data_IF_963609952709
#
_entry.id   IF_963609952709
#
_cell.length_a   1.000
_cell.length_b   1.000
_cell.length_c   1.000
_cell.angle_alpha   90.00
_cell.angle_beta   90.00
_cell.angle_gamma   90.00
#
_symmetry.space_group_name_H-M   'P 1'
#
loop_
_entity.id
_entity.type
_entity.pdbx_description
1 polymer ?
#
# COMPACT_ATOMS: atom_id res chain seq x y z
N UNK A 1 -13.42 13.42 11.36
CA UNK A 1 -13.33 13.23 9.81
C UNK A 1 -14.49 14.08 9.12
N UNK A 2 -15.90 13.73 9.45
CA UNK A 2 -16.43 14.71 8.50
C UNK A 2 -16.15 16.35 8.53
N UNK A 3 -16.12 17.17 9.65
CA UNK A 3 -15.35 18.48 10.12
C UNK A 3 -14.24 18.53 9.13
N UNK A 4 -13.32 17.82 8.98
CA UNK A 4 -11.80 17.87 8.36
C UNK A 4 -12.09 18.14 6.68
N UNK A 5 -13.20 17.09 6.23
CA UNK A 5 -13.77 16.67 5.47
C UNK A 5 -14.29 18.29 4.44
N UNK A 6 -15.33 18.73 5.47
CA UNK A 6 -16.04 20.27 4.95
C UNK A 6 -14.57 21.73 4.84
N UNK A 7 -13.87 21.21 6.14
CA UNK A 7 -12.82 22.75 5.71
C UNK A 7 -11.87 21.88 4.52
N UNK A 8 -11.44 20.78 4.33
CA UNK A 8 -11.18 20.69 2.92
C UNK A 8 -11.78 21.11 1.66
N UNK A 9 -12.94 21.07 1.42
CA UNK A 9 -14.00 21.10 0.10
C UNK A 9 -13.76 22.57 0.32
N UNK A 10 -13.83 23.77 1.71
CA UNK A 10 -14.03 25.05 1.36
C UNK A 10 -12.77 25.85 1.28
N UNK A 11 -11.65 25.30 0.85
CA UNK A 11 -10.18 25.76 0.38
C UNK A 11 -10.87 26.27 -1.82
N UNK A 12 -11.54 25.36 -1.80
CA UNK A 12 -11.96 25.25 -3.25
C UNK A 12 -12.75 26.50 -3.10
N UNK A 13 -13.70 27.05 -2.59
CA UNK A 13 -13.97 28.48 -2.14
C UNK A 13 -13.15 29.76 -2.05
N UNK A 14 -11.89 29.51 -1.66
CA UNK A 14 -11.25 30.62 -1.54
C UNK A 14 -10.74 31.08 -2.39
N UNK A 15 -9.88 32.24 -2.39
CA UNK A 15 -9.62 32.95 -3.41
C UNK A 15 -8.31 32.17 -3.64
N UNK A 16 -7.43 31.77 -4.82
CA UNK A 16 -6.40 30.84 -5.24
C UNK A 16 -5.03 31.99 -4.89
N UNK A 17 -5.00 33.14 -4.98
CA UNK A 17 -4.13 33.60 -4.47
C UNK A 17 -4.22 34.13 -3.42
N UNK A 18 -4.99 33.73 -2.35
CA UNK A 18 -4.71 33.57 -0.87
C UNK A 18 -3.94 32.53 0.12
N UNK A 19 -3.03 32.15 -0.80
CA UNK A 19 -2.20 30.93 0.39
C UNK A 19 -2.53 30.65 1.60
N UNK A 20 -2.18 32.00 2.10
CA UNK A 20 -2.23 31.91 3.61
C UNK A 20 -3.82 31.41 4.36
N UNK A 21 -4.73 31.76 3.47
CA UNK A 21 -5.76 31.20 4.41
C UNK A 21 -5.99 29.62 3.97
N UNK A 22 -5.45 30.04 2.82
CA UNK A 22 -5.76 27.98 2.36
C UNK A 22 -4.80 26.89 3.01
N UNK A 23 -3.71 27.47 3.70
CA UNK A 23 -2.69 26.65 4.17
C UNK A 23 -3.44 26.66 6.01
N UNK A 24 -3.79 27.96 6.51
CA UNK A 24 -4.37 27.76 7.69
C UNK A 24 -5.77 26.57 8.00
N UNK A 25 -6.43 26.95 6.79
CA UNK A 25 -7.42 25.46 6.97
C UNK A 25 -7.08 24.31 6.42
N UNK A 26 -6.24 24.48 5.71
CA UNK A 26 -5.39 22.91 5.78
C UNK A 26 -5.08 22.50 7.06
N UNK A 27 -3.78 23.20 7.45
CA UNK A 27 -3.34 22.72 8.38
C UNK A 27 -4.40 22.63 9.93
N UNK A 28 -5.45 23.17 9.67
CA UNK A 28 -6.36 23.35 10.77
C UNK A 28 -7.54 21.71 10.67
N UNK A 29 -7.66 21.08 9.24
CA UNK A 29 -8.13 20.15 8.83
C UNK A 29 -7.16 18.73 9.25
N UNK A 30 -5.84 19.05 9.01
CA UNK A 30 -4.81 17.83 9.19
C UNK A 30 -4.63 17.66 10.97
N UNK A 31 -4.66 19.03 11.94
CA UNK A 31 -5.21 18.72 13.02
C UNK A 31 -5.80 17.62 13.81
N UNK A 32 -6.78 18.27 13.16
CA UNK A 32 -8.34 17.54 13.51
C UNK A 32 -8.25 15.37 12.77
N UNK A 33 -7.49 15.45 11.83
CA UNK A 33 -7.58 14.31 11.64
C UNK A 33 -6.03 13.34 12.27
N UNK A 34 -4.77 13.98 13.01
CA UNK A 34 -4.02 13.71 13.33
C UNK A 34 -4.35 12.74 14.67
N UNK A 35 -5.54 13.27 15.28
CA UNK A 35 -6.05 12.28 16.21
C UNK A 35 -6.23 10.44 15.83
N UNK A 36 -6.40 10.50 14.06
CA UNK A 36 -6.73 9.20 14.02
C UNK A 36 -5.96 8.03 13.09
N UNK A 37 -4.61 8.78 13.12
CA UNK A 37 -3.03 8.72 12.73
C UNK A 37 -3.04 7.31 14.01
N UNK A 38 -2.55 7.47 15.06
CA UNK A 38 -2.52 6.07 15.65
C UNK A 38 -3.81 4.84 15.57
N UNK A 39 -4.59 5.05 15.33
CA UNK A 39 -5.56 4.12 15.27
C UNK A 39 -5.45 3.66 13.81
N UNK A 40 -5.04 4.11 12.35
CA UNK A 40 -4.82 3.88 11.39
C UNK A 40 -3.32 2.90 11.37
N UNK A 41 -2.49 3.54 12.03
CA UNK A 41 -1.02 2.50 12.23
C UNK A 41 -1.31 1.87 13.01
N UNK A 42 -2.14 1.79 13.51
CA UNK A 42 -2.31 0.49 14.76
C UNK A 42 -2.68 -0.78 13.48
N UNK A 43 -4.16 -0.16 13.18
CA UNK A 43 -4.77 -1.46 11.95
C UNK A 43 -3.79 -1.81 10.89
N UNK A 44 -3.09 -0.96 10.21
CA UNK A 44 -2.09 -1.60 9.34
C UNK A 44 -0.81 -2.40 9.93
N UNK A 45 -0.49 -1.85 10.67
CA UNK A 45 0.72 -3.25 11.49
C UNK A 45 -0.10 -4.31 11.86
N UNK A 46 -1.12 -4.30 12.77
CA UNK A 46 -2.11 -5.50 12.99
C UNK A 46 -2.05 -6.28 11.81
N UNK A 47 -2.38 -5.57 10.49
CA UNK A 47 -2.54 -6.52 9.23
C UNK A 47 -0.91 -7.01 8.87
N UNK A 48 0.39 -6.34 9.17
CA UNK A 48 1.58 -6.42 8.46
C UNK A 48 2.14 -7.96 9.86
N UNK A 49 1.60 -7.83 10.98
CA UNK A 49 2.34 -8.59 12.04
C UNK A 49 1.25 -9.32 12.68
N UNK A 50 1.66 -10.72 12.44
CA UNK A 50 1.64 -11.77 12.87
C UNK A 50 1.42 -12.02 14.63
N UNK A 51 1.89 -11.41 14.85
CA UNK A 51 2.24 -11.74 16.72
C UNK A 51 1.31 -11.05 17.22
N UNK A 52 0.80 -9.68 16.10
CA UNK A 52 0.03 -8.94 16.84
C UNK A 52 -1.49 -9.79 17.10
N UNK A 53 -1.65 -10.22 18.49
CA UNK A 53 -3.41 -11.12 18.72
C UNK A 53 -4.21 -10.24 18.69
N UNK A 54 -5.78 -10.83 18.26
CA UNK A 54 -6.91 -10.10 17.90
C UNK A 54 -7.46 -9.07 19.06
N UNK A 55 -6.87 -10.14 20.45
CA UNK A 55 -7.31 -9.39 21.51
C UNK A 55 -6.77 -8.49 21.81
N UNK A 56 -5.52 -8.60 21.64
CA UNK A 56 -4.18 -7.48 22.05
C UNK A 56 -4.86 -5.92 20.92
N UNK A 57 -4.70 -6.37 19.65
CA UNK A 57 -5.04 -5.24 18.97
C UNK A 57 -6.59 -4.88 19.11
N UNK A 58 -7.75 -5.72 19.36
CA UNK A 58 -8.78 -4.68 20.21
C UNK A 58 -8.81 -3.88 20.83
N UNK A 59 -8.15 -4.49 22.47
CA UNK A 59 -8.03 -3.58 23.48
C UNK A 59 -7.05 -1.95 23.31
N UNK A 60 -6.19 -2.27 22.40
CA UNK A 60 -4.92 -0.81 21.75
C UNK A 60 -6.14 0.07 21.40
N UNK A 61 -6.79 -0.72 20.01
CA UNK A 61 -8.07 -0.26 19.40
C UNK A 61 -8.49 1.07 20.25
N UNK A 62 -9.77 0.21 21.03
CA UNK A 62 -9.98 0.50 22.01
C UNK A 62 -9.74 2.10 23.53
N UNK A 63 -8.77 1.40 23.59
CA UNK A 63 -7.86 2.93 24.59
C UNK A 63 -7.46 4.05 23.57
N UNK A 64 -6.91 3.70 22.37
CA UNK A 64 -6.69 4.75 21.43
C UNK A 64 -7.64 5.61 21.34
N UNK A 65 -8.92 5.23 20.84
CA UNK A 65 -10.03 5.67 20.37
C UNK A 65 -10.95 6.55 21.46
N UNK A 66 -10.64 6.20 23.10
CA UNK A 66 -11.30 6.53 24.07
C UNK A 66 -10.21 7.59 24.48
N UNK A 67 -8.82 7.77 24.17
CA UNK A 67 -7.92 8.65 24.43
C UNK A 67 -7.44 8.04 26.25
N UNK A 68 -7.53 6.26 26.53
CA UNK A 68 -7.20 6.24 27.42
C UNK A 68 -6.27 6.22 27.75
N UNK A 69 -4.81 6.11 28.86
CA UNK A 69 -3.88 5.48 29.38
C UNK A 69 -3.93 4.07 28.99
N UNK A 70 -2.50 4.19 28.12
CA UNK A 70 -2.36 2.44 27.68
C UNK A 70 -1.25 2.21 28.81
N UNK A 71 -2.32 1.39 29.76
CA UNK A 71 -1.77 1.23 31.13
C UNK A 71 -2.71 0.00 31.90
N UNK A 72 -1.87 -1.46 31.25
CA UNK A 72 -3.00 -2.16 31.55
C UNK A 72 -1.59 -3.35 32.14
N UNK A 73 -1.98 -3.10 33.62
CA UNK A 73 -1.03 -4.32 34.18
C UNK A 73 -1.17 -5.68 33.86
N UNK A 74 -2.01 -6.36 33.09
CA UNK A 74 -2.36 -7.41 32.75
C UNK A 74 -1.57 -7.79 31.44
N UNK A 75 -1.26 -6.65 30.81
CA UNK A 75 -0.70 -6.78 29.25
C UNK A 75 0.66 -6.34 29.31
N UNK A 76 1.88 -7.09 30.02
CA UNK A 76 3.19 -6.47 29.91
C UNK A 76 3.80 -6.13 28.50
N UNK A 77 3.31 -6.89 27.35
CA UNK A 77 4.05 -6.85 25.70
C UNK A 77 3.48 -4.88 25.49
N UNK A 78 2.34 -4.92 25.87
CA UNK A 78 2.06 -3.29 25.15
C UNK A 78 3.17 -2.26 24.93
N UNK A 79 4.35 -1.76 25.64
CA UNK A 79 4.68 -0.98 25.03
C UNK A 79 6.00 -1.34 24.14
N UNK A 80 6.28 -2.71 23.84
CA UNK A 80 6.80 -3.39 23.35
C UNK A 80 6.32 -3.32 21.89
N UNK A 81 4.65 -3.44 21.79
CA UNK A 81 3.65 -3.37 20.25
C UNK A 81 3.40 -1.69 19.58
N UNK A 82 3.41 -0.98 20.98
CA UNK A 82 3.18 0.35 20.55
C UNK A 82 4.95 0.87 19.92
N UNK A 83 5.82 0.10 20.28
CA UNK A 83 7.39 0.71 19.88
C UNK A 83 7.50 0.14 18.73
N UNK A 84 7.17 -1.34 18.38
CA UNK A 84 6.93 -1.88 16.81
C UNK A 84 6.14 -1.38 15.75
N UNK A 85 5.03 -0.65 16.39
CA UNK A 85 4.30 0.30 15.58
C UNK A 85 4.29 1.34 14.67
N UNK A 86 5.14 2.18 15.75
CA UNK A 86 5.81 3.45 15.16
C UNK A 86 7.17 2.93 13.94
N UNK A 87 8.26 1.97 14.57
CA UNK A 87 9.02 1.07 13.75
C UNK A 87 8.29 0.92 12.59
N UNK A 88 7.28 0.05 12.60
CA UNK A 88 6.85 -0.36 11.29
C UNK A 88 6.07 1.01 10.59
N UNK A 89 5.72 1.83 10.78
CA UNK A 89 5.47 3.47 10.42
C UNK A 89 6.62 4.12 9.92
N UNK A 90 7.00 4.37 10.78
CA UNK A 90 8.45 5.04 10.10
C UNK A 90 9.23 4.15 8.56
N UNK A 91 9.31 2.88 9.30
CA UNK A 91 10.33 2.23 8.49
C UNK A 91 9.38 2.18 6.90
N UNK A 92 8.33 1.95 6.84
CA UNK A 92 7.24 1.70 5.41
C UNK A 92 6.76 2.88 5.18
N UNK A 93 6.61 4.00 5.94
CA UNK A 93 6.19 5.35 5.60
C UNK A 93 4.64 4.94 5.27
N UNK A 94 4.10 4.61 6.09
CA UNK A 94 2.68 4.44 5.84
C UNK A 94 1.22 5.74 5.64
N UNK A 95 0.57 5.26 4.42
CA UNK A 95 0.19 6.14 3.55
C UNK A 95 -1.05 6.16 3.89
N UNK A 96 -1.98 6.71 4.68
CA UNK A 96 -3.90 6.24 4.87
C UNK A 96 -4.46 7.62 4.41
N UNK A 97 -4.44 6.72 3.03
CA UNK A 97 -5.62 7.41 1.76
C UNK A 97 -6.82 8.14 2.35
N UNK A 98 -7.82 8.02 3.01
CA UNK A 98 -8.87 8.65 3.74
C UNK A 98 -8.45 9.59 4.63
N UNK A 99 -7.65 9.40 5.53
CA UNK A 99 -6.72 10.81 5.87
C UNK A 99 -6.61 11.92 5.23
N UNK A 100 -6.01 11.64 4.37
CA UNK A 100 -4.74 12.18 3.57
C UNK A 100 -6.34 13.28 2.57
N UNK A 101 -6.78 12.59 2.37
CA UNK A 101 -8.01 12.55 1.19
C UNK A 101 -9.47 12.55 2.20
N UNK A 102 -10.42 13.33 3.33
CA UNK A 102 -10.66 13.31 3.38
C UNK A 102 -12.19 14.01 2.63
N UNK A 103 -11.68 14.91 2.01
CA UNK A 103 -12.96 15.01 1.05
C UNK A 103 -13.41 14.56 -0.10
N UNK A 104 -12.35 13.35 -0.32
CA UNK A 104 -12.58 12.21 -1.39
C UNK A 104 -12.89 10.76 -0.77
N UNK A 105 -12.64 10.39 0.27
CA UNK A 105 -13.00 9.30 0.95
C UNK A 105 -13.86 9.42 2.52
N UNK A 106 -14.31 10.84 2.94
CA UNK A 106 -14.79 10.40 3.88
C UNK A 106 -16.23 10.38 3.80
N UNK A 107 -16.97 10.47 4.96
CA UNK A 107 -18.42 10.42 5.46
C UNK A 107 -19.48 10.85 4.18
N UNK A 108 -19.31 11.96 3.88
CA UNK A 108 -19.95 12.82 2.72
C UNK A 108 -19.29 12.79 1.11
N UNK A 109 -18.54 11.97 1.21
CA UNK A 109 -17.89 11.91 -0.29
C UNK A 109 -18.23 10.84 -0.96
N UNK A 110 -17.96 11.21 -2.06
CA UNK A 110 -18.17 10.07 -3.24
C UNK A 110 -17.67 9.06 -3.51
N UNK A 111 -16.49 8.68 -2.69
CA UNK A 111 -15.91 7.55 -2.09
C UNK A 111 -14.87 7.33 -3.34
N UNK A 112 -14.21 8.06 -3.75
CA UNK A 112 -13.03 8.09 -4.39
C UNK A 112 -12.79 8.97 -5.45
N UNK A 113 -11.32 8.87 -6.28
CA UNK A 113 -11.61 9.60 -7.37
C UNK A 113 -11.92 9.46 -8.70
N UNK A 114 -12.29 10.78 -9.29
CA UNK A 114 -12.52 10.79 -10.60
C UNK A 114 -11.78 10.09 -11.52
N UNK A 115 -10.18 9.99 -11.32
CA UNK A 115 -9.45 9.05 -12.35
C UNK A 115 -8.27 8.91 -11.61
N UNK A 116 -7.70 8.17 -11.93
CA UNK A 116 -6.18 7.65 -11.54
C UNK A 116 -5.48 7.35 -12.54
N UNK A 117 -4.00 7.97 -13.32
CA UNK A 117 -3.43 7.83 -13.98
C UNK A 117 -1.74 7.39 -13.82
N UNK A 118 -1.09 6.33 -13.87
CA UNK A 118 -0.14 6.70 -13.90
C UNK A 118 0.95 5.51 -14.58
N UNK A 119 2.01 5.04 -13.91
CA UNK A 119 3.26 4.14 -14.58
C UNK A 119 3.79 3.43 -13.00
N UNK A 120 3.02 2.57 -12.58
CA UNK A 120 3.89 2.32 -11.78
C UNK A 120 5.07 1.49 -11.75
N UNK A 121 5.43 1.25 -10.53
CA UNK A 121 6.67 0.52 -10.33
C UNK A 121 6.68 -0.96 -10.58
N UNK A 122 7.88 -1.38 -11.67
CA UNK A 122 7.78 -3.00 -12.06
C UNK A 122 8.98 -3.90 -11.44
N UNK A 123 9.11 -3.47 -9.74
CA UNK A 123 9.92 -4.23 -9.18
C UNK A 123 8.87 -5.73 -8.69
N UNK A 124 10.25 -6.76 -7.98
CA UNK A 124 9.51 -7.52 -7.34
C UNK A 124 9.84 -7.34 -5.77
N UNK A 125 9.08 -7.51 -4.95
CA UNK A 125 8.78 -7.38 -3.45
C UNK A 125 9.80 -8.86 -2.85
N UNK A 126 11.21 -8.51 -3.67
CA UNK A 126 11.93 -9.96 -2.77
C UNK A 126 13.55 -9.87 -2.54
N UNK A 127 14.59 -10.18 -1.76
CA UNK A 127 15.65 -9.47 -1.50
C UNK A 127 15.97 -9.81 -2.76
N UNK A 128 16.89 -8.87 -3.14
CA UNK A 128 18.00 -9.10 -4.61
C UNK A 128 18.91 -8.96 -4.15
N UNK A 129 19.89 -9.56 -3.75
CA UNK A 129 21.05 -10.14 -3.37
C UNK A 129 22.32 -9.02 -4.37
N UNK A 130 22.30 -9.31 -5.52
CA UNK A 130 22.97 -8.57 -6.70
C UNK A 130 22.93 -7.02 -6.53
N UNK A 131 21.76 -6.91 -6.24
CA UNK A 131 21.58 -5.01 -6.16
C UNK A 131 22.07 -4.47 -4.58
N UNK A 132 21.98 -5.39 -3.73
CA UNK A 132 21.99 -4.96 -2.21
C UNK A 132 23.44 -4.71 -2.18
N UNK A 133 24.31 -6.29 -2.75
CA UNK A 133 25.85 -6.35 -2.68
C UNK A 133 26.82 -5.35 -3.27
N UNK A 134 26.24 -4.86 -4.61
CA UNK A 134 26.66 -4.20 -5.17
C UNK A 134 27.30 -2.68 -4.92
N UNK A 135 26.65 -2.11 -3.53
CA UNK A 135 27.09 -1.27 -2.87
C UNK A 135 28.46 -1.34 -2.04
N UNK A 136 28.71 -2.59 -1.86
CA UNK A 136 29.61 -2.97 -1.03
C UNK A 136 30.66 -3.57 -1.99
N UNK A 137 30.63 -4.47 -3.03
CA UNK A 137 31.67 -4.84 -3.92
C UNK A 137 30.95 -4.05 -5.40
N UNK A 138 31.69 -3.59 -6.21
CA UNK A 138 30.94 -3.14 -7.12
C UNK A 138 30.94 -4.17 -8.72
N UNK A 139 32.01 -5.21 -8.47
CA UNK A 139 31.74 -6.03 -9.46
C UNK A 139 30.86 -7.85 -9.10
N UNK A 140 30.25 -7.30 -7.90
CA UNK A 140 29.13 -8.50 -7.64
C UNK A 140 28.23 -8.85 -8.63
N UNK A 141 27.63 -7.93 -9.68
CA UNK A 141 27.18 -8.14 -10.72
C UNK A 141 27.26 -9.33 -11.61
N UNK A 142 28.70 -9.26 -11.31
CA UNK A 142 29.34 -10.32 -12.36
C UNK A 142 29.57 -11.42 -11.72
N UNK A 143 29.57 -11.34 -10.38
CA UNK A 143 29.90 -13.23 -10.28
C UNK A 143 28.50 -13.94 -10.47
N UNK A 144 28.88 -14.99 -10.69
CA UNK A 144 28.33 -16.46 -10.28
C UNK A 144 27.45 -17.02 -9.27
N UNK A 145 26.69 -17.64 -9.39
CA UNK A 145 25.62 -17.54 -7.95
C UNK A 145 26.50 -18.17 -6.77
N UNK A 146 27.06 -19.58 -7.18
CA UNK A 146 28.01 -19.81 -6.04
C UNK A 146 29.22 -18.77 -4.82
N UNK A 147 29.91 -18.32 -6.30
CA UNK A 147 30.58 -16.69 -5.66
C UNK A 147 30.00 -15.80 -4.98
N UNK A 148 29.03 -15.37 -5.67
CA UNK A 148 28.18 -14.41 -5.02
C UNK A 148 28.18 -14.92 -3.85
N UNK A 149 27.28 -15.89 -3.75
CA UNK A 149 26.95 -16.31 -2.19
C UNK A 149 28.30 -16.52 -1.17
N UNK A 150 29.42 -17.00 -1.59
CA UNK A 150 30.74 -16.71 -1.25
C UNK A 150 31.07 -15.19 -1.00
N UNK A 151 30.90 -14.60 -1.29
CA UNK A 151 31.12 -13.55 -1.31
C UNK A 151 30.30 -12.57 -0.27
N UNK A 152 29.37 -12.41 -0.47
CA UNK A 152 28.07 -11.81 0.15
C UNK A 152 28.78 -12.24 1.72
N UNK A 153 28.50 -13.48 1.99
CA UNK A 153 28.78 -14.17 3.45
C UNK A 153 29.90 -14.06 3.87
N UNK A 154 31.22 -13.43 3.10
CA UNK A 154 32.33 -12.78 3.50
C UNK A 154 32.21 -11.82 3.68
N UNK A 155 31.40 -10.84 3.07
CA UNK A 155 31.31 -9.19 3.29
C UNK A 155 30.43 -8.88 4.56
N UNK A 156 29.26 -9.97 5.02
CA UNK A 156 28.89 -10.20 6.20
C UNK A 156 29.78 -10.40 7.54
N UNK A 157 30.22 -11.02 6.89
CA UNK A 157 31.32 -11.79 8.18
C UNK A 157 32.41 -10.56 8.65
N UNK A 158 33.10 -10.15 7.46
CA UNK A 158 34.15 -9.11 7.77
C UNK A 158 33.66 -7.53 7.73
N UNK A 159 32.75 -7.26 7.77
CA UNK A 159 31.92 -6.15 8.20
C UNK A 159 30.32 -6.93 8.70
N UNK A 160 29.73 -6.28 10.41
CA UNK A 160 29.14 -6.80 10.84
C UNK A 160 27.49 -5.76 10.65
N UNK A 161 28.11 -4.50 10.42
CA UNK A 161 27.07 -3.42 9.79
C UNK A 161 26.60 -4.04 8.61
N UNK A 162 27.23 -4.51 7.63
CA UNK A 162 26.53 -5.20 6.10
C UNK A 162 25.69 -6.43 6.55
N UNK A 163 26.00 -7.22 7.75
CA UNK A 163 24.84 -8.05 8.28
C UNK A 163 23.94 -7.49 8.36
N UNK A 164 23.78 -6.70 9.80
CA UNK A 164 22.95 -5.96 10.24
C UNK A 164 21.53 -5.29 9.09
N UNK A 165 22.52 -4.57 8.07
CA UNK A 165 22.06 -3.65 7.09
C UNK A 165 21.33 -5.12 6.02
N UNK A 166 21.74 -5.84 5.66
CA UNK A 166 20.94 -7.17 4.74
C UNK A 166 20.14 -7.38 5.67
N UNK A 167 20.04 -7.80 7.17
CA UNK A 167 18.71 -8.65 7.80
C UNK A 167 17.87 -7.73 7.62
N UNK A 168 17.93 -6.06 7.72
CA UNK A 168 17.26 -4.94 7.97
C UNK A 168 16.28 -4.79 6.87
N UNK A 169 17.26 -4.73 5.42
CA UNK A 169 16.29 -5.07 4.49
C UNK A 169 15.57 -6.24 3.66
N UNK A 170 15.95 -7.43 4.07
CA UNK A 170 15.25 -9.10 4.21
C UNK A 170 14.11 -8.84 5.11
N UNK A 171 14.25 -8.08 6.40
CA UNK A 171 13.00 -8.22 7.91
C UNK A 171 12.00 -7.28 6.63
N UNK A 172 12.20 -5.26 6.34
CA UNK A 172 11.13 -4.68 5.51
C UNK A 172 10.85 -5.87 4.95
N UNK A 173 11.28 -6.44 3.52
CA UNK A 173 10.41 -7.22 2.62
C UNK A 173 9.75 -8.11 3.37
N UNK A 174 10.36 -8.81 4.10
CA UNK A 174 9.41 -10.19 4.40
C UNK A 174 8.15 -9.29 5.32
N UNK A 175 7.97 -8.22 5.58
CA UNK A 175 7.26 -7.17 6.67
C UNK A 175 6.03 -6.41 5.74
N UNK A 176 6.75 -6.03 4.22
CA UNK A 176 5.73 -5.87 3.26
C UNK A 176 5.41 -6.99 2.50
N UNK A 177 5.80 -8.24 2.48
CA UNK A 177 4.95 -9.37 1.71
C UNK A 177 4.17 -9.61 2.82
N UNK A 178 4.25 -9.74 4.22
CA UNK A 178 3.36 -9.98 5.01
C UNK A 178 1.88 -9.13 4.66
N UNK A 179 1.98 -8.15 4.61
CA UNK A 179 0.89 -6.99 4.54
C UNK A 179 0.11 -7.16 3.42
N UNK A 180 0.92 -7.26 2.05
CA UNK A 180 0.79 -7.31 0.99
C UNK A 180 -0.02 -8.77 0.53
N UNK A 181 0.08 -9.66 1.53
CA UNK A 181 -1.02 -10.90 1.33
C UNK A 181 -2.24 -11.43 2.19
N UNK A 182 -2.19 -9.78 2.87
CA UNK A 182 -3.48 -10.09 3.98
C UNK A 182 -4.53 -9.60 3.04
N UNK A 183 -5.40 -10.76 3.31
CA UNK A 183 -7.06 -10.58 1.93
C UNK A 183 -7.86 -9.36 2.63
N UNK A 184 -7.62 -8.37 3.61
CA UNK A 184 -7.66 -7.61 3.94
C UNK A 184 -7.32 -6.17 3.45
N UNK A 185 -6.11 -5.87 3.20
CA UNK A 185 -4.97 -5.00 2.13
C UNK A 185 -5.34 -5.33 0.92
N UNK A 186 -5.25 -6.50 0.82
CA UNK A 186 -5.31 -6.89 -0.94
C UNK A 186 -5.80 -8.16 -1.38
N UNK A 187 -7.02 -8.15 -2.13
CA UNK A 187 -7.70 -9.40 -2.53
C UNK A 187 -7.85 -9.87 -3.90
N UNK A 188 -7.20 -9.18 -4.74
CA UNK A 188 -6.75 -9.56 -6.15
C UNK A 188 -5.15 -10.01 -6.32
N UNK A 189 -4.37 -9.79 -5.08
CA UNK A 189 -3.18 -10.48 -5.32
C UNK A 189 -3.44 -12.13 -5.99
N UNK A 190 -2.68 -12.03 -6.95
CA UNK A 190 -2.42 -13.56 -7.54
C UNK A 190 -1.57 -14.47 -6.85
N UNK A 191 -1.03 -15.48 -7.22
CA UNK A 191 -0.29 -16.48 -6.77
C UNK A 191 0.98 -16.07 -7.37
N UNK A 192 2.45 -16.43 -6.78
CA UNK A 192 3.71 -16.63 -7.61
C UNK A 192 3.78 -15.35 -6.64
N UNK A 193 4.93 -14.21 -7.67
CA UNK A 193 5.79 -13.33 -7.29
C UNK A 193 5.14 -11.89 -7.14
N UNK A 194 4.91 -11.33 -5.75
CA UNK A 194 4.74 -9.76 -5.63
C UNK A 194 5.52 -8.99 -6.29
N UNK A 195 4.11 -8.44 -7.73
CA UNK A 195 5.41 -7.35 -8.12
C UNK A 195 4.21 -6.56 -8.08
N UNK A 196 5.18 -5.19 -7.97
CA UNK A 196 4.77 -3.54 -7.86
C UNK A 196 3.86 -3.26 -8.48
N UNK A 197 3.85 -3.69 -9.53
CA UNK A 197 2.23 -3.28 -10.74
C UNK A 197 1.16 -3.69 -10.65
N UNK A 198 1.33 -5.07 -9.92
CA UNK A 198 -0.39 -6.06 -9.86
C UNK A 198 -0.63 -4.96 -7.95
N UNK A 199 -0.13 -4.25 -7.41
CA UNK A 199 -0.22 -4.12 -6.12
C UNK A 199 -0.98 -2.14 -6.47
N UNK A 200 0.06 -1.15 -7.15
CA UNK A 200 -0.41 -0.50 -7.79
C UNK A 200 -1.72 -0.39 -8.52
N UNK A 201 -1.99 -1.68 -9.69
CA UNK A 201 -3.05 -2.13 -10.03
C UNK A 201 -4.18 -2.10 -9.16
N UNK A 202 -4.19 -2.98 -8.30
CA UNK A 202 -4.70 -3.17 -7.20
C UNK A 202 -6.07 -1.68 -6.88
N UNK A 203 -4.59 -1.12 -6.48
CA UNK A 203 -4.61 0.77 -5.51
C UNK A 203 -5.56 1.61 -6.39
N UNK A 204 -4.89 1.58 -7.43
CA UNK A 204 -5.61 2.82 -8.34
C UNK A 204 -6.80 2.36 -8.80
N UNK A 205 -7.36 0.85 -8.83
CA UNK A 205 -8.66 0.59 -8.91
C UNK A 205 -9.40 0.97 -7.43
N UNK A 206 -8.68 0.46 -6.69
CA UNK A 206 -9.45 0.53 -5.32
C UNK A 206 -9.85 2.14 -5.15
N UNK A 207 -9.27 2.82 -5.29
CA UNK A 207 -9.39 4.31 -4.75
C UNK A 207 -9.82 5.13 -5.81
N UNK A 208 -10.63 4.40 -6.95
CA UNK A 208 -11.26 5.70 -7.96
C UNK A 208 -12.92 5.13 -7.26
N UNK A 209 -13.40 5.69 -7.50
CA UNK A 209 -15.39 6.34 -7.73
C UNK A 209 -15.62 5.32 -8.71
N UNK A 210 -16.77 4.87 -8.11
CA UNK A 210 -17.74 4.68 -9.21
C UNK A 210 -18.35 5.36 -10.64
N UNK A 211 -17.82 4.43 -11.64
CA UNK A 211 -17.72 5.58 -12.70
C UNK A 211 -16.43 6.21 -13.38
N UNK A 212 -15.45 5.99 -12.61
CA UNK A 212 -14.39 6.84 -12.24
C UNK A 212 -13.46 5.96 -13.59
N UNK A 213 -12.45 6.67 -14.13
CA UNK A 213 -11.88 5.86 -15.50
C UNK A 213 -10.16 5.77 -14.80
N UNK A 214 -9.56 5.02 -15.08
CA UNK A 214 -8.14 4.37 -15.16
C UNK A 214 -7.14 4.68 -16.29
N UNK A 215 -6.39 5.19 -16.52
CA UNK A 215 -5.45 5.13 -17.71
C UNK A 215 -3.64 5.20 -17.02
N UNK A 216 -3.29 3.30 -17.62
CA UNK A 216 -2.27 3.29 -17.29
C UNK A 216 -0.74 2.27 -18.28
N UNK A 217 -0.05 2.76 -17.77
CA UNK A 217 1.43 1.62 -18.66
C UNK A 217 1.61 0.66 -17.79
N UNK A 218 1.81 -0.72 -17.85
CA UNK A 218 1.99 -1.74 -17.24
C UNK A 218 2.97 -2.91 -18.17
N UNK A 219 3.71 -3.68 -17.55
CA UNK A 219 4.46 -4.70 -18.24
C UNK A 219 3.45 -5.70 -18.84
N UNK A 220 3.32 -6.56 -20.24
CA UNK A 220 2.91 -7.12 -20.82
C UNK A 220 2.10 -8.42 -20.03
N UNK A 221 2.74 -9.15 -18.88
CA UNK A 221 2.65 -9.64 -17.76
C UNK A 221 1.23 -9.81 -17.22
N UNK A 222 0.46 -8.62 -17.34
CA UNK A 222 -1.10 -8.27 -17.10
C UNK A 222 -1.47 -9.21 -17.96
N UNK A 223 -0.87 -9.32 -19.30
CA UNK A 223 -2.25 -10.40 -20.24
C UNK A 223 -1.64 -11.75 -20.39
N UNK A 224 -0.73 -12.36 -19.77
CA UNK A 224 -0.12 -13.61 -19.86
C UNK A 224 0.12 -13.86 -18.28
N UNK A 225 0.62 -13.68 -17.47
CA UNK A 225 0.48 -14.19 -16.11
C UNK A 225 -0.35 -14.59 -15.78
N UNK A 226 -0.10 -15.94 -15.34
CA UNK A 226 -1.30 -16.36 -14.45
C UNK A 226 -1.07 -16.11 -13.04
N UNK A 227 -0.51 -14.77 -12.47
CA UNK A 227 -0.26 -14.50 -11.55
C UNK A 227 -1.11 -13.11 -11.54
N UNK A 228 -1.43 -13.07 -12.19
CA UNK A 228 -2.32 -11.64 -13.03
C UNK A 228 -4.11 -11.64 -13.19
N UNK A 229 -4.39 -13.06 -13.07
CA UNK A 229 -5.75 -13.80 -13.32
C UNK A 229 -6.32 -12.98 -12.37
N UNK A 230 -6.76 -12.42 -10.68
CA UNK A 230 -7.37 -12.02 -9.50
C UNK A 230 -7.44 -10.74 -10.36
N UNK A 231 -6.73 -9.97 -10.91
CA UNK A 231 -6.86 -8.32 -11.50
C UNK A 231 -7.39 -8.54 -12.60
N UNK A 232 -7.11 -9.20 -13.53
CA UNK A 232 -7.97 -9.45 -15.11
C UNK A 232 -9.54 -9.88 -14.56
N UNK A 233 -9.83 -10.32 -13.87
CA UNK A 233 -11.14 -10.82 -13.37
C UNK A 233 -11.91 -9.66 -12.79
N UNK A 234 -11.10 -9.01 -11.87
CA UNK A 234 -11.44 -7.73 -11.41
C UNK A 234 -11.91 -6.60 -12.34
N UNK A 235 -11.11 -6.59 -13.13
CA UNK A 235 -11.42 -5.41 -13.92
C UNK A 235 -12.48 -5.99 -15.02
N UNK A 236 -12.46 -6.85 -15.55
CA UNK A 236 -13.32 -7.82 -16.40
C UNK A 236 -14.57 -7.42 -16.24
N UNK A 237 -15.21 -7.81 -14.96
CA UNK A 237 -16.21 -7.87 -14.20
C UNK A 237 -16.85 -7.02 -13.47
N UNK A 238 -15.82 -5.74 -13.23
CA UNK A 238 -16.06 -4.59 -12.26
C UNK A 238 -15.61 -3.16 -12.92
N UNK A 239 -15.38 -3.55 -13.97
CA UNK A 239 -15.18 -2.33 -14.87
C UNK A 239 -15.44 -2.43 -16.31
N UNK A 240 -15.88 -1.38 -17.11
CA UNK A 240 -15.45 -1.13 -18.48
C UNK A 240 -14.53 -0.83 -19.21
N UNK A 241 -14.02 -1.90 -19.98
CA UNK A 241 -12.30 -1.98 -20.24
C UNK A 241 -13.14 -0.88 -21.50
N UNK A 242 -12.15 -0.23 -21.82
CA UNK A 242 -11.91 0.65 -23.40
C UNK A 242 -10.70 0.60 -23.89
N UNK A 243 -9.54 0.65 -23.44
CA UNK A 243 -8.73 0.00 -24.28
C UNK A 243 -7.72 -1.08 -23.31
N UNK A 244 -6.90 -2.11 -24.40
CA UNK A 244 -6.10 -2.86 -23.41
C UNK A 244 -4.66 -2.72 -25.05
N UNK A 245 -4.01 -2.11 -25.14
CA UNK A 245 -3.11 -2.24 -25.78
C UNK A 245 -1.35 -2.41 -25.68
N UNK A 246 -1.22 -3.58 -26.43
CA UNK A 246 0.37 -4.06 -26.37
C UNK A 246 1.02 -3.75 -27.33
N UNK A 247 1.74 -3.64 -26.57
CA UNK A 247 3.06 -2.78 -27.76
C UNK A 247 4.48 -3.40 -27.12
N UNK A 248 5.64 -3.55 -27.40
CA UNK A 248 6.55 -4.06 -28.40
C UNK A 248 7.54 -2.59 -28.14
N UNK A 249 9.03 -2.33 -27.54
CA UNK A 249 9.39 -1.42 -27.47
C UNK A 249 10.43 -1.29 -28.86
N UNK A 250 10.36 -1.28 -30.44
CA UNK A 250 10.89 -1.93 -30.75
C UNK A 250 11.87 -0.78 -31.85
N UNK A 251 11.22 0.45 -31.18
CA UNK A 251 11.61 1.79 -31.46
C UNK A 251 12.64 1.92 -30.66
N UNK A 252 13.24 1.40 -29.58
CA UNK A 252 13.71 2.12 -28.14
C UNK A 252 12.95 3.33 -27.75
N UNK A 253 11.19 3.56 -27.62
CA UNK A 253 10.87 4.81 -27.17
C UNK A 253 11.21 4.73 -25.73
N UNK A 254 11.28 3.51 -24.63
CA UNK A 254 12.16 3.40 -23.53
C UNK A 254 13.58 2.84 -23.77
N UNK A 255 14.40 3.57 -22.77
CA UNK A 255 15.56 2.84 -22.47
C UNK A 255 15.55 1.44 -21.84
N UNK A 256 15.01 0.86 -22.24
CA UNK A 256 14.96 -0.37 -21.83
C UNK A 256 14.87 -1.53 -23.02
N UNK A 257 15.30 -2.67 -22.66
CA UNK A 257 15.38 -3.64 -24.03
C UNK A 257 14.15 -3.61 -25.36
N UNK A 258 14.70 -3.39 -26.49
CA UNK A 258 13.60 -3.46 -27.40
C UNK A 258 12.80 -4.29 -27.42
N UNK A 259 13.13 -5.08 -26.92
CA UNK A 259 11.69 -6.74 -27.02
C UNK A 259 11.35 -6.58 -26.00
N UNK A 260 10.61 -5.29 -25.53
CA UNK A 260 10.12 -5.26 -23.61
C UNK A 260 8.89 -5.17 -24.54
N UNK A 261 7.84 -5.73 -23.86
CA UNK A 261 6.45 -5.78 -24.01
C UNK A 261 5.60 -4.93 -22.80
N UNK A 262 4.84 -3.89 -23.09
CA UNK A 262 4.15 -2.91 -22.49
C UNK A 262 2.93 -2.80 -22.79
N UNK A 263 1.73 -2.60 -21.93
CA UNK A 263 0.54 -2.71 -22.13
C UNK A 263 -0.20 -0.80 -21.75
N UNK A 264 -0.52 -0.13 -22.93
CA UNK A 264 -1.65 0.53 -22.36
C UNK A 264 -2.86 0.30 -21.84
N UNK A 265 -3.00 0.33 -20.46
CA UNK A 265 -5.01 0.13 -19.89
C UNK A 265 -5.57 0.96 -20.03
N UNK A 266 -6.20 0.95 -20.17
CA UNK A 266 -7.73 1.88 -19.80
C UNK A 266 -9.42 1.45 -19.86
N UNK A 267 -9.99 1.78 -18.34
CA UNK A 267 -10.49 1.35 -17.86
C UNK A 267 -12.10 2.09 -17.30
N UNK A 268 -13.36 1.93 -17.21
CA UNK A 268 -13.85 2.72 -16.40
C UNK A 268 -14.99 1.65 -15.09
N UNK A 269 -14.48 2.05 -13.89
CA UNK A 269 -15.05 1.35 -12.82
C UNK A 269 -16.76 1.17 -12.84
N UNK A 270 -16.90 0.31 -12.51
CA UNK A 270 -18.57 0.42 -12.78
C UNK A 270 -19.22 0.95 -11.63
N UNK A 271 -20.57 2.00 -11.80
CA UNK A 271 -21.17 2.23 -10.88
C UNK A 271 -22.01 1.33 -10.36
N UNK A 272 -21.64 1.00 -8.76
CA UNK A 272 -22.38 0.00 -7.76
C UNK A 272 -24.21 0.93 -7.80
N UNK A 273 -24.70 0.02 -8.08
CA UNK A 273 -26.44 0.32 -7.84
C UNK A 273 -26.55 1.02 -6.98
N UNK A 274 -27.44 2.19 -6.96
CA UNK A 274 -28.08 2.28 -5.91
C UNK A 274 -28.95 1.72 -4.88
N UNK A 275 -28.63 1.04 -4.06
CA UNK A 275 -29.49 0.64 -3.56
C UNK A 275 -28.88 -0.95 -2.73
N UNK A 276 -27.70 -1.44 -3.67
CA UNK A 276 -26.90 -2.49 -2.74
C UNK A 276 -26.16 -1.95 -1.67
N UNK A 277 -26.18 -1.96 -0.54
CA UNK A 277 -25.61 -2.01 1.03
C UNK A 277 -23.97 -1.85 0.28
N UNK A 278 -23.17 -1.33 0.59
CA UNK A 278 -21.56 -0.85 0.51
C UNK A 278 -21.67 -1.97 1.07
N UNK A 279 -19.91 -3.06 1.20
CA UNK A 279 -19.09 -3.41 2.43
C UNK A 279 -18.92 -1.82 2.59
N UNK A 280 -18.98 -0.87 3.29
CA UNK A 280 -19.54 -0.21 4.38
C UNK A 280 -17.61 0.11 4.78
N UNK A 281 -17.17 1.33 4.34
CA UNK A 281 -16.06 1.91 4.85
C UNK A 281 -16.36 2.25 7.19
N UNK A 282 -17.65 1.61 6.94
CA UNK A 282 -17.64 2.21 8.32
C UNK A 282 -16.82 1.16 9.03
N UNK A 283 -16.37 2.03 10.11
CA UNK A 283 -15.49 1.90 11.30
C UNK A 283 -16.37 1.24 12.00
N UNK A 284 -17.73 0.59 11.78
CA UNK A 284 -19.11 -0.10 11.91
C UNK A 284 -19.12 -1.76 11.29
N UNK A 285 -18.24 -2.04 10.81
CA UNK A 285 -17.91 -3.88 10.95
C UNK A 285 -17.90 -3.80 12.76
N UNK A 286 -19.17 -4.00 13.72
CA UNK A 286 -18.98 -4.18 15.08
C UNK A 286 -18.67 -5.82 15.06
N UNK A 287 -17.50 -6.17 14.00
CA UNK A 287 -16.93 -7.36 14.12
C UNK A 287 -15.77 -7.45 13.80
N UNK A 288 -15.08 -6.92 14.82
CA UNK A 288 -13.33 -7.64 14.68
C UNK A 288 -13.74 -9.07 14.09
N UNK A 289 -13.64 -9.53 13.14
CA UNK A 289 -13.68 -10.89 12.06
C UNK A 289 -11.92 -10.98 12.60
N UNK A 290 -12.05 -11.88 14.01
CA UNK A 290 -10.75 -12.37 13.91
C UNK A 290 -10.07 -13.07 12.53
N UNK A 291 -8.61 -12.69 12.22
CA UNK A 291 -7.85 -13.77 11.27
C UNK A 291 -8.42 -15.03 11.26
N UNK A 292 -8.90 -16.03 10.36
CA UNK A 292 -9.63 -17.04 10.10
C UNK A 292 -8.01 -17.64 10.57
N UNK A 293 -7.98 -18.24 11.54
CA UNK A 293 -6.96 -19.17 11.67
C UNK A 293 -6.61 -20.23 10.35
N UNK A 294 -5.35 -20.44 9.70
CA UNK A 294 -6.16 -21.95 8.82
C UNK A 294 -6.29 -22.91 9.40
N UNK A 295 -7.50 -23.60 9.35
CA UNK A 295 -7.03 -25.25 9.78
C UNK A 295 -6.10 -26.29 8.86
#
# INVERSE_FOLDING_TARGET
MTEASQDIQSINMLNEDNTNEQKAVLDGAQAKLAQLNPLADLYTSYLMDSGIKSDVYNGLFCSLDKQQPINNPLSPELPEILESINMYRDRHHFYHWPLEFPDVFGPDAVGGFSATVGNPPWDIVKPNSQEFFSDYDPKFRSYKKQEANRVSKKLMADNPAVAEKWEEYCDGLAEQSAYFKEPLSYSALGKGDINTFKLFLEQFFTVLKGGGRMGIVVPSGLYTDQGCQPLRERFFNRSRVGFIYCFENRRAVFNIHRSFKFVLFGAQKAVKPTGSSAPSWSTTRNDCAPRSTPM
#
